data_IF_056525482667
#
_entry.id   IF_056525482667
#
_cell.length_a   1.000
_cell.length_b   1.000
_cell.length_c   1.000
_cell.angle_alpha   90.00
_cell.angle_beta   90.00
_cell.angle_gamma   90.00
#
_symmetry.space_group_name_H-M   'P 1'
#
loop_
_entity.id
_entity.type
_entity.pdbx_description
1 polymer ?
#
# COMPACT_ATOMS: atom_id res chain seq x y z
N UNK A 1 34.28 2.19 1.39
CA UNK A 1 34.43 1.52 -0.34
C UNK A 1 33.46 2.99 -0.94
N UNK A 2 34.00 3.61 -2.21
CA UNK A 2 33.11 4.33 -2.46
C UNK A 2 32.18 3.43 -3.51
N UNK A 3 30.56 3.90 -2.58
CA UNK A 3 29.44 3.29 -3.70
C UNK A 3 29.36 4.31 -4.54
N UNK A 4 29.36 3.48 -6.16
CA UNK A 4 29.20 4.26 -7.29
C UNK A 4 27.61 4.33 -7.96
N UNK A 5 27.64 5.31 -8.21
CA UNK A 5 26.55 5.91 -8.76
C UNK A 5 25.01 4.95 -9.37
N UNK A 6 26.29 3.95 -10.15
CA UNK A 6 25.00 2.91 -10.68
C UNK A 6 24.64 1.93 -9.75
N UNK A 7 25.59 1.48 -8.43
CA UNK A 7 24.83 0.58 -7.68
C UNK A 7 23.55 1.53 -6.76
N UNK A 8 23.98 2.55 -6.90
CA UNK A 8 22.77 3.68 -6.31
C UNK A 8 21.44 3.79 -6.75
N UNK A 9 21.51 4.01 -8.11
CA UNK A 9 20.34 4.11 -8.92
C UNK A 9 19.79 2.68 -9.00
N UNK A 10 20.92 1.50 -8.88
CA UNK A 10 19.77 0.05 -9.21
C UNK A 10 19.11 -0.41 -7.79
N UNK A 11 19.53 0.23 -7.07
CA UNK A 11 19.07 -0.07 -5.25
C UNK A 11 18.06 0.83 -5.69
N UNK A 12 17.99 2.13 -6.07
CA UNK A 12 17.10 2.99 -5.86
C UNK A 12 15.66 2.68 -7.13
N UNK A 13 15.98 1.85 -7.93
CA UNK A 13 14.61 1.44 -8.85
C UNK A 13 14.27 0.55 -8.33
N UNK A 14 14.98 -0.74 -7.55
CA UNK A 14 14.47 -1.84 -6.97
C UNK A 14 13.46 -1.55 -5.62
N UNK A 15 13.94 -0.12 -4.60
CA UNK A 15 13.55 0.18 -3.58
C UNK A 15 12.08 1.21 -3.71
N UNK A 16 12.22 2.07 -4.46
CA UNK A 16 11.79 3.30 -4.55
C UNK A 16 12.74 4.22 -3.52
N UNK A 17 13.09 4.09 -2.55
CA UNK A 17 13.80 4.61 -1.40
C UNK A 17 14.14 6.03 -1.90
N UNK A 18 14.83 7.21 -1.38
CA UNK A 18 15.19 8.20 -1.63
C UNK A 18 16.63 7.65 -2.19
N UNK A 19 17.39 8.78 -2.79
CA UNK A 19 18.89 8.60 -3.52
C UNK A 19 20.00 8.39 -2.41
N UNK A 20 19.99 9.09 -1.34
CA UNK A 20 20.99 9.49 0.11
C UNK A 20 20.40 8.15 0.78
N UNK A 21 19.21 7.85 1.14
CA UNK A 21 18.52 6.45 1.54
C UNK A 21 19.49 5.24 0.88
N UNK A 22 19.25 4.91 -0.54
CA UNK A 22 19.78 4.26 -1.24
C UNK A 22 21.44 4.01 -0.96
N UNK A 23 22.11 4.96 -0.77
CA UNK A 23 23.68 5.38 -0.77
C UNK A 23 24.03 5.68 0.74
N UNK A 24 23.64 5.62 1.47
CA UNK A 24 23.52 5.24 3.14
C UNK A 24 23.08 3.52 3.27
N UNK A 25 22.41 2.86 2.60
CA UNK A 25 22.02 1.68 3.11
C UNK A 25 23.23 0.37 2.41
N UNK A 26 23.89 1.22 1.24
CA UNK A 26 24.76 0.80 0.21
C UNK A 26 25.78 0.98 0.63
N UNK A 27 26.26 2.45 1.52
CA UNK A 27 27.50 2.02 2.61
C UNK A 27 27.49 1.39 3.50
N UNK A 28 26.92 1.12 4.64
CA UNK A 28 26.30 0.23 5.71
C UNK A 28 26.36 -1.54 5.15
N UNK A 29 26.11 -1.85 4.17
CA UNK A 29 25.82 -3.07 3.29
C UNK A 29 27.31 -3.50 2.56
N UNK A 30 27.67 -2.56 2.71
CA UNK A 30 29.59 -2.38 1.97
C UNK A 30 29.24 -2.79 0.47
N UNK A 31 28.55 -2.35 -0.38
CA UNK A 31 28.08 -2.39 -1.55
C UNK A 31 27.24 -3.59 -2.04
N UNK A 32 27.11 -4.44 -0.84
CA UNK A 32 26.24 -5.28 -1.28
C UNK A 32 24.35 -4.84 -1.40
N UNK A 33 23.56 -5.14 -2.82
CA UNK A 33 22.80 -5.16 -3.18
C UNK A 33 21.55 -5.35 -2.47
N UNK A 34 21.29 -7.25 -2.07
CA UNK A 34 20.74 -7.02 -1.50
C UNK A 34 20.63 -7.11 0.29
N UNK A 35 22.12 -6.83 0.71
CA UNK A 35 22.20 -6.65 1.90
C UNK A 35 21.32 -5.25 2.42
N UNK A 36 21.65 -4.31 1.18
CA UNK A 36 21.36 -2.84 1.04
C UNK A 36 20.12 -2.66 0.75
N UNK A 37 19.19 -3.63 0.33
CA UNK A 37 17.76 -3.67 0.41
C UNK A 37 16.91 -4.07 1.29
N UNK A 38 17.25 -5.14 2.31
CA UNK A 38 16.77 -5.72 3.72
C UNK A 38 16.88 -4.23 4.36
N UNK A 39 18.38 -3.73 4.50
CA UNK A 39 18.53 -2.38 5.17
C UNK A 39 17.28 -1.29 5.32
N UNK A 40 17.13 -1.04 3.96
CA UNK A 40 16.08 -0.50 3.61
C UNK A 40 14.19 -0.94 3.79
N UNK A 41 14.40 -1.79 3.73
CA UNK A 41 13.20 -2.50 4.02
C UNK A 41 12.87 -2.12 6.04
N UNK A 42 13.53 -2.96 6.77
CA UNK A 42 13.92 -2.56 8.30
C UNK A 42 13.96 -1.28 8.30
N UNK A 43 14.70 -0.23 7.81
CA UNK A 43 14.47 1.51 8.22
C UNK A 43 12.46 1.66 7.55
N UNK A 44 12.28 1.62 6.86
CA UNK A 44 10.90 1.26 6.38
C UNK A 44 10.11 1.24 7.09
N UNK A 45 10.01 0.03 7.71
CA UNK A 45 9.14 -0.48 8.86
C UNK A 45 9.03 0.59 10.06
N UNK A 46 10.40 0.44 10.48
CA UNK A 46 10.85 1.62 11.44
C UNK A 46 10.18 3.03 11.29
N UNK A 47 9.90 3.65 10.24
CA UNK A 47 9.40 4.93 9.87
C UNK A 47 7.99 4.50 9.89
N UNK A 48 7.59 3.37 9.55
CA UNK A 48 6.30 3.55 9.53
C UNK A 48 5.45 3.01 10.54
N UNK A 49 6.03 2.25 11.53
CA UNK A 49 5.85 2.52 13.38
C UNK A 49 5.70 3.76 13.74
N UNK A 50 7.16 5.02 13.69
CA UNK A 50 6.97 6.01 14.09
C UNK A 50 6.07 7.35 13.51
N UNK A 51 5.30 6.56 12.87
CA UNK A 51 4.15 7.26 12.08
C UNK A 51 2.90 6.87 12.59
N UNK A 52 2.43 5.85 12.78
CA UNK A 52 1.56 5.35 12.59
C UNK A 52 0.21 5.59 14.17
N UNK A 53 0.63 6.57 14.69
CA UNK A 53 -0.07 7.26 15.77
C UNK A 53 -0.63 8.83 14.84
N UNK A 54 0.09 9.09 13.91
CA UNK A 54 -0.44 10.22 13.32
C UNK A 54 -1.91 9.77 12.39
N UNK A 55 -2.86 10.85 12.67
CA UNK A 55 -4.13 10.77 11.84
C UNK A 55 -4.16 10.46 9.92
N UNK A 56 -4.85 9.65 9.58
CA UNK A 56 -4.60 8.88 8.02
C UNK A 56 -6.58 9.15 7.73
N UNK A 57 -7.00 10.49 7.68
CA UNK A 57 -8.25 10.76 7.73
C UNK A 57 -8.67 11.14 5.97
N UNK A 58 -7.74 11.18 4.85
CA UNK A 58 -7.95 10.83 3.57
C UNK A 58 -7.78 9.49 3.09
N UNK A 59 -7.89 9.27 2.26
CA UNK A 59 -7.86 8.37 1.01
C UNK A 59 -8.63 7.96 0.18
N UNK A 60 -8.91 6.39 -0.09
CA UNK A 60 -9.48 6.01 -1.09
C UNK A 60 -10.28 4.66 -1.00
N UNK A 61 -11.42 4.50 -1.32
CA UNK A 61 -12.27 3.26 -1.09
C UNK A 61 -12.10 2.27 -2.58
N UNK A 62 -11.71 1.41 -2.52
CA UNK A 62 -11.19 0.73 -3.90
C UNK A 62 -12.17 -1.01 -3.53
N UNK A 63 -12.91 -1.38 -5.38
CA UNK A 63 -13.23 -2.11 -4.45
C UNK A 63 -12.91 -3.17 -5.99
N UNK A 64 -12.83 -4.37 -5.98
CA UNK A 64 -12.59 -5.54 -7.29
C UNK A 64 -13.87 -6.75 -6.76
N UNK A 65 -14.34 -6.78 -8.25
CA UNK A 65 -15.12 -8.00 -8.44
C UNK A 65 -14.57 -8.96 -9.26
N UNK A 66 -14.35 -10.28 -9.37
CA UNK A 66 -14.54 -11.11 -10.25
C UNK A 66 -15.28 -12.23 -10.18
N UNK A 67 -16.25 -13.26 -10.60
CA UNK A 67 -16.89 -14.07 -10.90
C UNK A 67 -18.31 -13.77 -10.01
N UNK A 68 -18.50 -14.02 -8.90
CA UNK A 68 -19.14 -14.13 -7.93
C UNK A 68 -18.89 -13.58 -6.25
N UNK A 69 -17.58 -13.30 -6.53
CA UNK A 69 -16.70 -13.01 -5.42
C UNK A 69 -16.49 -11.17 -5.48
N UNK A 70 -16.45 -10.70 -4.58
CA UNK A 70 -15.83 -9.02 -4.33
C UNK A 70 -15.24 -8.62 -3.22
N UNK A 71 -14.22 -8.44 -3.33
CA UNK A 71 -13.45 -7.39 -1.86
C UNK A 71 -13.52 -5.61 -2.48
N UNK A 72 -13.65 -5.36 -1.05
CA UNK A 72 -13.76 -4.01 -0.75
C UNK A 72 -12.68 -3.68 0.42
N UNK A 73 -12.00 -2.79 -0.05
CA UNK A 73 -10.82 -1.95 1.13
C UNK A 73 -11.28 -0.50 1.41
N UNK A 74 -10.70 0.20 2.44
CA UNK A 74 -10.52 1.32 2.65
C UNK A 74 -8.84 1.58 2.83
N UNK A 75 -8.01 2.33 2.24
CA UNK A 75 -7.10 2.25 2.69
C UNK A 75 -6.31 4.23 2.85
N UNK A 76 -6.23 4.54 3.95
CA UNK A 76 -6.61 6.00 4.38
C UNK A 76 -4.53 6.80 4.51
N UNK A 77 -4.19 7.42 3.82
CA UNK A 77 -3.27 8.53 4.29
C UNK A 77 -3.51 9.58 4.98
N UNK A 78 -2.42 10.35 5.23
CA UNK A 78 -2.77 11.81 6.16
C UNK A 78 -3.18 13.26 5.12
N UNK A 79 -2.88 12.98 4.13
CA UNK A 79 -3.14 13.88 3.24
C UNK A 79 -3.65 13.61 1.71
N UNK A 80 -5.20 14.69 0.88
CA UNK A 80 -5.52 14.21 -0.35
C UNK A 80 -4.72 14.25 -1.82
N UNK A 81 -3.44 14.71 -1.37
CA UNK A 81 -2.99 14.94 -2.32
C UNK A 81 -2.07 13.58 -2.33
N UNK A 82 -1.69 12.65 -1.13
CA UNK A 82 -1.63 11.20 -1.40
C UNK A 82 -2.34 10.54 -2.06
N UNK A 83 -3.76 10.38 -1.52
CA UNK A 83 -4.89 9.60 -1.59
C UNK A 83 -5.33 9.79 -3.44
N UNK A 84 -4.53 10.92 -4.51
CA UNK A 84 -4.62 11.09 -5.41
C UNK A 84 -3.23 10.86 -6.34
N UNK A 85 -2.57 10.31 -5.47
CA UNK A 85 -1.08 10.34 -6.31
C UNK A 85 -0.97 8.73 -6.94
N UNK A 86 -0.57 8.41 -7.87
CA UNK A 86 -0.45 7.30 -8.98
C UNK A 86 0.20 6.26 -7.88
N UNK A 87 0.90 6.30 -7.71
CA UNK A 87 2.04 5.48 -6.38
C UNK A 87 0.72 5.12 -5.29
N UNK A 88 -0.16 5.57 -4.85
CA UNK A 88 -0.89 5.48 -3.76
C UNK A 88 -1.74 4.81 -4.36
N UNK A 89 -2.65 4.59 -6.11
CA UNK A 89 -3.77 3.98 -6.38
C UNK A 89 -2.75 2.79 -6.49
N UNK A 90 -1.31 2.52 -7.08
CA UNK A 90 -0.75 1.30 -7.35
C UNK A 90 -0.60 0.31 -6.47
N UNK A 91 -0.23 0.90 -4.84
CA UNK A 91 -0.14 0.28 -3.32
C UNK A 91 -1.91 -0.08 -3.01
N UNK A 92 -2.87 0.45 -3.37
CA UNK A 92 -3.96 0.27 -3.30
C UNK A 92 -4.92 -1.16 -3.94
N UNK A 93 -4.34 -0.74 -5.43
CA UNK A 93 -4.62 -2.43 -6.24
C UNK A 93 -3.82 -3.24 -5.94
N UNK A 94 -2.61 -3.07 -5.36
CA UNK A 94 -2.07 -4.44 -4.57
C UNK A 94 -2.39 -5.20 -3.93
N UNK A 95 -2.96 -4.07 -2.64
CA UNK A 95 -3.58 -4.74 -1.73
C UNK A 95 -4.85 -5.27 -1.84
N UNK A 96 -5.69 -4.61 -2.91
CA UNK A 96 -6.72 -5.48 -3.32
C UNK A 96 -6.78 -6.37 -3.82
N UNK A 97 -5.50 -7.09 -4.82
CA UNK A 97 -5.28 -7.71 -5.19
C UNK A 97 -4.85 -9.50 -4.41
N UNK A 98 -4.22 -9.09 -3.05
CA UNK A 98 -3.95 -9.74 -1.73
C UNK A 98 -5.03 -10.21 -1.26
N UNK A 99 -6.24 -9.28 -1.09
CA UNK A 99 -7.46 -9.43 0.26
C UNK A 99 -8.23 -10.56 -1.24
N UNK A 100 -8.40 -10.39 -2.63
CA UNK A 100 -8.74 -10.99 -3.29
C UNK A 100 -8.46 -12.46 -3.35
N UNK A 101 -7.18 -12.43 -2.96
CA UNK A 101 -6.32 -13.88 -3.03
C UNK A 101 -6.84 -14.62 -1.74
N UNK A 102 -7.12 -13.84 -0.55
CA UNK A 102 -6.95 -14.48 0.71
C UNK A 102 -8.25 -14.72 0.96
N UNK A 103 -9.52 -13.95 0.65
CA UNK A 103 -10.80 -13.93 0.52
C UNK A 103 -11.00 -13.61 2.05
N UNK A 104 -11.69 -14.40 2.34
CA UNK A 104 -12.48 -14.15 4.08
C UNK A 104 -11.57 -14.01 5.16
N UNK A 105 -9.88 -14.06 5.04
CA UNK A 105 -8.91 -14.60 6.00
C UNK A 105 -8.49 -13.15 5.79
N UNK A 106 -8.97 -11.98 6.39
CA UNK A 106 -8.68 -11.35 6.87
C UNK A 106 -7.38 -10.70 7.79
N UNK A 107 -7.10 -11.86 8.90
CA UNK A 107 -5.48 -11.84 9.59
C UNK A 107 -4.55 -11.56 8.58
N UNK A 108 -5.00 -13.01 7.75
CA UNK A 108 -3.85 -12.92 6.71
C UNK A 108 -3.56 -12.13 5.78
N UNK A 109 -4.76 -11.31 5.22
CA UNK A 109 -4.89 -10.50 4.86
C UNK A 109 -3.91 -8.67 4.71
N UNK A 110 -4.01 -8.80 6.13
CA UNK A 110 -3.42 -7.75 7.14
C UNK A 110 -1.76 -8.13 6.75
N UNK A 111 -1.49 -9.20 7.46
CA UNK A 111 -0.21 -9.79 7.58
C UNK A 111 0.12 -9.58 6.32
N UNK A 112 -0.22 -9.92 5.26
CA UNK A 112 0.87 -9.80 3.74
C UNK A 112 0.81 -8.72 3.07
N UNK A 113 0.08 -7.74 3.64
CA UNK A 113 0.03 -6.06 2.94
C UNK A 113 0.62 -5.35 4.16
N UNK A 114 1.11 -6.34 5.40
CA UNK A 114 2.12 -4.87 6.11
C UNK A 114 3.29 -4.67 5.26
N UNK A 115 4.13 -5.46 4.82
CA UNK A 115 5.12 -5.22 4.45
C UNK A 115 5.40 -4.03 3.02
N UNK A 116 3.84 -4.29 2.58
CA UNK A 116 3.47 -2.64 1.30
C UNK A 116 3.44 -1.80 1.44
N UNK A 117 2.52 -1.93 2.51
CA UNK A 117 2.11 -0.59 3.25
C UNK A 117 3.48 -0.07 3.86
N UNK A 118 4.33 -0.57 4.52
CA UNK A 118 5.59 -0.26 5.31
C UNK A 118 6.64 0.89 4.08
N UNK A 119 6.84 -0.62 2.99
CA UNK A 119 7.25 0.22 2.00
C UNK A 119 7.14 1.66 1.42
N UNK A 120 5.47 1.77 1.40
CA UNK A 120 5.35 2.28 0.81
C UNK A 120 5.32 3.76 1.84
N UNK A 121 4.81 3.62 2.94
CA UNK A 121 4.98 5.02 4.46
C UNK A 121 6.73 5.37 4.12
N UNK A 122 7.71 4.35 3.88
CA UNK A 122 8.92 4.78 3.82
C UNK A 122 9.31 5.62 2.30
N UNK A 123 8.53 5.42 1.45
CA UNK A 123 8.62 6.25 0.28
C UNK A 123 8.00 7.13 0.16
N UNK A 124 6.47 6.97 0.59
CA UNK A 124 5.58 8.29 0.41
C UNK A 124 6.05 9.75 1.51
N UNK A 125 6.24 9.03 2.45
CA UNK A 125 6.63 9.42 3.77
C UNK A 125 5.38 10.49 4.67
N UNK A 126 4.29 9.46 4.50
CA UNK A 126 3.03 9.85 5.50
C UNK A 126 2.84 8.34 5.92
N UNK A 127 1.62 8.96 7.17
CA UNK A 127 1.13 7.41 7.35
C UNK A 127 -0.12 6.69 6.57
N UNK A 128 0.26 5.72 6.28
CA UNK A 128 -1.05 4.58 4.73
C UNK A 128 -1.44 3.80 6.04
N UNK A 129 -2.83 3.14 6.50
CA UNK A 129 -3.26 2.08 7.19
C UNK A 129 -4.20 1.49 6.00
N UNK A 130 -4.16 0.40 6.30
CA UNK A 130 -5.56 -0.49 5.74
C UNK A 130 -6.64 -0.28 7.23
N UNK A 131 -7.48 0.32 6.79
CA UNK A 131 -8.39 0.63 7.95
C UNK A 131 -9.56 -0.42 7.32
N UNK A 132 -10.49 -0.89 6.79
CA UNK A 132 -11.25 -1.63 6.59
C UNK A 132 -10.72 -2.85 5.43
N UNK A 133 -11.37 -3.95 5.59
CA UNK A 133 -11.26 -5.02 4.84
C UNK A 133 -12.60 -5.49 4.76
N UNK A 134 -13.52 -5.83 3.29
CA UNK A 134 -14.79 -6.66 3.23
C UNK A 134 -14.37 -7.54 2.22
N UNK A 135 -14.69 -8.47 2.29
CA UNK A 135 -14.79 -9.52 1.20
C UNK A 135 -16.22 -10.59 0.91
N UNK A 136 -16.71 -10.64 0.34
CA UNK A 136 -17.98 -10.66 0.38
C UNK A 136 -18.19 -12.04 -1.59
N UNK A 137 -19.02 -12.89 -1.08
CA UNK A 137 -19.17 -14.04 -2.23
C UNK A 137 -21.20 -14.08 -2.57
N UNK A 138 -21.68 -14.57 -3.75
CA UNK A 138 -22.88 -14.26 -4.38
C UNK A 138 -23.11 -13.40 -5.38
N UNK A 139 -24.37 -13.03 -5.63
CA UNK A 139 -24.80 -12.39 -6.92
C UNK A 139 -24.58 -10.95 -6.32
N UNK A 140 -23.48 -10.20 -6.94
CA UNK A 140 -22.86 -9.17 -6.35
C UNK A 140 -22.71 -7.51 -7.45
N UNK A 141 -23.67 -7.16 -7.78
CA UNK A 141 -23.90 -6.14 -8.43
C UNK A 141 -22.90 -4.49 -7.76
N UNK A 142 -21.92 -4.04 -8.61
CA UNK A 142 -21.13 -3.18 -7.93
C UNK A 142 -21.54 -1.57 -9.01
N UNK A 143 -21.32 -0.49 -8.19
CA UNK A 143 -21.67 0.63 -8.91
C UNK A 143 -20.80 1.47 -8.09
N UNK A 144 -19.99 1.88 -8.77
CA UNK A 144 -18.96 3.79 -8.51
C UNK A 144 -19.65 5.12 -8.86
N UNK A 145 -20.22 5.73 -7.81
CA UNK A 145 -20.73 6.90 -7.73
C UNK A 145 -19.11 7.77 -7.80
N UNK A 146 -18.82 8.73 -8.91
CA UNK A 146 -17.84 9.71 -8.76
C UNK A 146 -17.87 10.57 -8.68
N UNK A 147 -18.23 11.63 -7.04
CA UNK A 147 -18.48 12.72 -7.04
C UNK A 147 -17.17 13.35 -6.57
N UNK A 148 -16.91 14.25 -6.00
CA UNK A 148 -15.82 15.19 -5.82
C UNK A 148 -15.65 14.00 -4.17
N UNK A 149 -16.07 13.23 -3.63
CA UNK A 149 -15.92 12.19 -2.82
C UNK A 149 -16.22 10.93 -3.37
N UNK A 150 -15.53 9.65 -2.87
CA UNK A 150 -15.57 8.36 -3.32
C UNK A 150 -16.31 7.83 -2.49
N UNK A 151 -17.59 7.92 -2.96
CA UNK A 151 -18.72 7.14 -2.01
C UNK A 151 -19.05 5.74 -3.03
N UNK A 152 -18.34 5.10 -2.01
CA UNK A 152 -18.68 3.31 -2.58
C UNK A 152 -20.97 2.74 -2.17
N UNK A 153 -21.46 2.75 -2.18
CA UNK A 153 -22.39 2.86 -2.03
C UNK A 153 -22.99 0.72 -2.65
N UNK A 154 -22.58 -0.37 -1.78
CA UNK A 154 -23.39 -1.22 -2.05
C UNK A 154 -24.53 -1.33 -2.38
N UNK A 155 -24.83 -2.07 -3.34
CA UNK A 155 -26.89 -1.88 -3.69
C UNK A 155 -27.18 -2.88 -2.80
N UNK A 156 -27.82 -2.46 -1.90
CA UNK A 156 -29.26 -3.22 -0.97
C UNK A 156 -30.15 -3.84 -1.20
N UNK A 157 -30.19 -5.12 -1.73
CA UNK A 157 -30.81 -6.01 -2.54
C UNK A 157 -32.38 -5.46 -3.47
N UNK A 158 -32.41 -6.07 -4.49
CA UNK A 158 -33.65 -5.85 -5.59
C UNK A 158 -34.42 -5.64 -4.53
N UNK A 159 -35.63 -4.62 -4.49
CA UNK A 159 -36.89 -4.82 -3.78
C UNK A 159 -37.54 -5.65 -5.34
N UNK A 160 -38.31 -6.98 -4.59
CA UNK A 160 -38.99 -8.35 -5.71
C UNK A 160 -40.56 -6.86 -5.94
#
# INVERSE_FOLDING_TARGET
MTVSAKEVQELRKMSGAGMMECKSALSEANGNLDDAFKLLREKGIAKAEKKSSREANEGLVAIKKEGNSAAMIEVNSETDFVSRNSEFHDLVNSILEIVMQNKNDTDKSIEDTKILISGAVGKIGENIVLKNIKFIEGNIYSYIHTVSYTHLTLPTTPYV
#
